data_IF_437746716003
#
_entry.id   IF_437746716003
#
_cell.length_a   1.000
_cell.length_b   1.000
_cell.length_c   1.000
_cell.angle_alpha   90.00
_cell.angle_beta   90.00
_cell.angle_gamma   90.00
#
_symmetry.space_group_name_H-M   'P 1'
#
loop_
_entity.id
_entity.type
_entity.pdbx_description
1 polymer ?
#
# COMPACT_ATOMS: atom_id res chain seq x y z
N UNK A 1 -9.40 -41.04 25.34
CA UNK A 1 -10.18 -40.32 25.05
C UNK A 1 -9.83 -38.77 25.95
N UNK A 2 -9.01 -37.78 25.18
CA UNK A 2 -10.13 -36.78 24.55
C UNK A 2 -8.85 -35.88 24.42
N UNK A 3 -8.18 -36.31 22.84
CA UNK A 3 -7.70 -35.68 22.04
C UNK A 3 -8.51 -34.38 20.99
N UNK A 4 -8.68 -33.13 22.13
CA UNK A 4 -9.42 -31.79 22.00
C UNK A 4 -8.41 -31.19 21.18
N UNK A 5 -8.34 -31.65 19.11
CA UNK A 5 -7.15 -30.40 18.94
C UNK A 5 -7.98 -29.28 18.57
N UNK A 6 -7.25 -28.37 19.66
CA UNK A 6 -7.11 -27.33 20.31
C UNK A 6 -7.06 -26.31 19.09
N UNK A 7 -8.50 -26.02 18.34
CA UNK A 7 -8.52 -25.07 16.39
C UNK A 7 -7.93 -24.21 17.14
N UNK A 8 -7.08 -23.26 16.24
CA UNK A 8 -6.60 -22.12 16.02
C UNK A 8 -7.31 -20.94 16.89
N UNK A 9 -6.65 -20.18 17.65
CA UNK A 9 -7.84 -18.53 17.96
C UNK A 9 -7.58 -18.06 17.01
N UNK A 10 -9.16 -18.28 16.22
CA UNK A 10 -9.80 -17.45 14.70
C UNK A 10 -10.18 -16.01 14.77
N UNK A 11 -10.30 -15.18 16.26
CA UNK A 11 -9.79 -14.42 16.99
C UNK A 11 -9.23 -12.97 15.88
N UNK A 12 -7.56 -13.78 15.76
CA UNK A 12 -6.77 -12.58 14.66
C UNK A 12 -7.21 -11.98 13.54
N UNK A 13 -7.18 -13.45 12.63
CA UNK A 13 -7.85 -13.73 11.63
C UNK A 13 -9.16 -13.35 11.15
N UNK A 14 -9.81 -12.92 11.89
CA UNK A 14 -11.72 -12.67 12.00
C UNK A 14 -10.84 -10.83 11.85
N UNK A 15 -10.13 -10.57 13.09
CA UNK A 15 -9.82 -8.94 13.16
C UNK A 15 -9.23 -8.59 11.93
N UNK A 16 -8.34 -9.37 11.19
CA UNK A 16 -7.95 -8.89 9.75
C UNK A 16 -9.19 -8.60 9.06
N UNK A 17 -9.54 -9.47 8.86
CA UNK A 17 -10.97 -10.00 7.59
C UNK A 17 -11.51 -8.92 8.03
N UNK A 18 -12.28 -8.57 9.22
CA UNK A 18 -12.75 -7.52 9.34
C UNK A 18 -11.65 -5.76 9.31
N UNK A 19 -10.88 -5.65 9.17
CA UNK A 19 -10.22 -4.14 9.05
C UNK A 19 -10.34 -4.59 7.60
N UNK A 20 -10.18 -5.38 6.67
CA UNK A 20 -10.42 -5.71 5.40
C UNK A 20 -11.65 -5.31 4.90
N UNK A 21 -12.59 -5.86 5.63
CA UNK A 21 -13.65 -5.17 5.41
C UNK A 21 -14.29 -4.04 6.03
N UNK A 22 -13.74 -3.31 6.80
CA UNK A 22 -13.94 -2.32 6.86
C UNK A 22 -13.54 -0.93 5.92
N UNK A 23 -12.04 -1.36 5.21
CA UNK A 23 -11.53 -0.58 4.54
C UNK A 23 -11.98 -1.13 2.87
N UNK A 24 -12.77 -2.33 2.33
CA UNK A 24 -13.72 -2.74 1.56
C UNK A 24 -15.05 -1.88 1.79
N UNK A 25 -15.42 -1.62 2.63
CA UNK A 25 -16.68 -0.85 2.93
C UNK A 25 -16.83 0.81 2.42
N UNK A 26 -15.21 1.47 3.08
CA UNK A 26 -15.24 2.46 2.27
C UNK A 26 -15.30 2.79 0.55
N UNK A 27 -15.08 1.61 -0.11
CA UNK A 27 -15.45 1.66 -1.38
C UNK A 27 -16.62 2.07 -1.92
N UNK A 28 -17.79 1.35 -0.87
CA UNK A 28 -19.06 1.59 -1.48
C UNK A 28 -19.90 2.57 -0.78
N UNK A 29 -19.23 3.45 0.10
CA UNK A 29 -19.76 4.60 0.54
C UNK A 29 -20.42 5.61 -0.39
N UNK A 30 -20.32 5.69 -1.39
CA UNK A 30 -20.62 7.01 -2.51
C UNK A 30 -21.81 6.24 -2.79
N UNK A 31 -23.15 7.71 -2.83
CA UNK A 31 -24.36 7.05 -3.37
C UNK A 31 -23.75 6.68 -5.22
N UNK A 32 -24.40 5.92 -5.88
CA UNK A 32 -24.13 5.80 -7.22
C UNK A 32 -25.26 6.61 -7.72
N UNK A 33 -25.10 7.85 -8.38
CA UNK A 33 -25.82 8.63 -9.32
C UNK A 33 -25.84 7.94 -10.41
N UNK A 34 -27.16 7.67 -11.24
CA UNK A 34 -26.81 6.89 -12.72
C UNK A 34 -26.74 8.09 -13.24
N UNK A 35 -25.47 8.27 -13.91
CA UNK A 35 -25.27 9.18 -15.03
C UNK A 35 -26.46 8.65 -16.28
N UNK A 36 -27.23 9.60 -16.57
CA UNK A 36 -28.09 9.24 -17.72
C UNK A 36 -27.19 9.69 -19.16
N UNK A 37 -26.82 8.43 -19.96
CA UNK A 37 -26.33 8.30 -20.96
C UNK A 37 -26.98 9.75 -21.76
N UNK A 38 -26.81 9.98 -22.16
CA UNK A 38 -27.31 11.45 -23.11
C UNK A 38 -26.51 11.44 -24.61
N UNK A 39 -27.22 10.30 -25.44
CA UNK A 39 -26.76 10.23 -26.76
C UNK A 39 -26.87 10.99 -27.57
N UNK A 40 -26.63 12.36 -27.39
CA UNK A 40 -26.86 13.03 -28.70
C UNK A 40 -25.82 14.44 -29.24
N UNK A 41 -25.67 14.11 -30.32
CA UNK A 41 -24.47 14.78 -30.84
C UNK A 41 -25.04 16.24 -31.77
N UNK A 42 -25.01 16.67 -31.01
CA UNK A 42 -25.06 18.21 -30.82
C UNK A 42 -23.63 19.07 -30.06
N UNK A 43 -23.68 20.27 -30.54
CA UNK A 43 -23.06 21.11 -29.32
C UNK A 43 -22.97 21.14 -28.01
N UNK A 44 -22.21 20.54 -27.29
CA UNK A 44 -22.51 20.21 -26.20
C UNK A 44 -21.71 20.81 -25.21
N UNK A 45 -22.50 21.20 -23.65
CA UNK A 45 -21.25 22.21 -22.72
C UNK A 45 -21.07 21.10 -21.92
N UNK A 46 -20.12 21.12 -21.82
CA UNK A 46 -19.53 19.80 -20.56
C UNK A 46 -19.45 20.60 -19.15
N UNK A 47 -19.93 20.29 -18.04
CA UNK A 47 -19.83 20.74 -16.77
C UNK A 47 -18.90 19.41 -16.09
N UNK A 48 -17.98 20.00 -15.67
CA UNK A 48 -16.79 19.22 -14.79
C UNK A 48 -16.46 19.41 -13.55
N UNK A 49 -16.59 18.76 -12.28
CA UNK A 49 -16.40 19.42 -11.19
C UNK A 49 -15.35 19.42 -10.84
N UNK A 50 -14.29 20.48 -10.31
CA UNK A 50 -13.03 20.73 -9.50
C UNK A 50 -13.50 20.71 -8.35
N UNK A 51 -13.34 19.36 -7.60
CA UNK A 51 -14.01 19.47 -6.02
C UNK A 51 -12.78 18.48 -5.17
N UNK A 52 -12.68 18.81 -3.89
CA UNK A 52 -11.79 18.64 -2.61
C UNK A 52 -10.58 18.71 -3.31
N UNK A 53 -9.65 18.27 -2.91
CA UNK A 53 -8.05 18.43 -2.82
C UNK A 53 -7.50 18.58 -4.24
N UNK A 54 -6.86 19.49 -4.62
CA UNK A 54 -5.83 19.15 -5.65
C UNK A 54 -4.75 18.06 -5.57
N UNK A 55 -5.44 16.87 -6.01
CA UNK A 55 -3.93 15.49 -6.06
C UNK A 55 -4.31 15.05 -6.90
N UNK A 56 -3.33 13.92 -7.28
CA UNK A 56 -3.36 13.26 -8.86
C UNK A 56 -4.50 12.47 -9.19
N UNK A 57 -5.57 11.97 -8.57
CA UNK A 57 -6.42 11.60 -9.10
C UNK A 57 -7.66 12.71 -9.00
N UNK A 58 -7.72 13.84 -9.00
CA UNK A 58 -8.36 15.16 -9.61
C UNK A 58 -7.87 15.21 -10.80
N UNK A 59 -6.01 15.01 -10.98
CA UNK A 59 -5.73 15.53 -12.09
C UNK A 59 -6.19 14.53 -12.95
N UNK A 60 -5.87 12.88 -13.01
CA UNK A 60 -6.50 12.02 -13.67
C UNK A 60 -8.10 12.10 -14.64
N UNK A 61 -9.00 12.41 -13.51
CA UNK A 61 -10.15 12.80 -13.95
C UNK A 61 -10.28 14.17 -14.65
N UNK A 62 -9.96 14.67 -14.44
CA UNK A 62 -9.83 16.55 -15.31
C UNK A 62 -9.20 16.02 -16.29
N UNK A 63 -8.24 15.25 -16.85
CA UNK A 63 -7.28 15.23 -18.12
C UNK A 63 -8.64 14.75 -18.87
N UNK A 64 -8.88 13.33 -17.94
CA UNK A 64 -10.00 12.21 -19.13
C UNK A 64 -11.29 13.15 -19.31
N UNK A 65 -11.49 13.55 -18.38
CA UNK A 65 -12.92 14.78 -18.70
C UNK A 65 -12.87 15.60 -19.85
N UNK A 66 -11.82 16.47 -19.62
CA UNK A 66 -11.23 17.37 -20.80
C UNK A 66 -10.97 16.58 -22.04
N UNK A 67 -10.28 15.23 -22.13
CA UNK A 67 -10.46 14.61 -23.20
C UNK A 67 -11.03 14.08 -24.21
N UNK A 68 -12.66 13.53 -23.05
CA UNK A 68 -13.64 13.40 -23.50
C UNK A 68 -14.52 14.30 -23.99
N UNK A 69 -14.57 15.65 -23.65
CA UNK A 69 -14.88 16.86 -24.03
C UNK A 69 -14.47 17.22 -25.55
N UNK A 70 -12.98 17.06 -25.90
CA UNK A 70 -12.21 17.47 -26.64
C UNK A 70 -12.45 16.52 -27.89
N UNK A 71 -12.62 15.24 -27.60
CA UNK A 71 -13.10 13.93 -28.13
C UNK A 71 -14.70 14.32 -29.19
N UNK A 72 -15.64 14.87 -28.13
CA UNK A 72 -16.90 14.67 -28.43
C UNK A 72 -17.35 16.03 -29.30
N UNK A 73 -15.91 17.04 -29.24
CA UNK A 73 -16.22 18.58 -29.87
C UNK A 73 -17.07 19.18 -29.13
N UNK A 74 -16.77 19.02 -27.64
CA UNK A 74 -17.80 20.19 -26.89
C UNK A 74 -17.83 21.60 -27.60
N UNK A 75 -18.51 22.39 -27.50
CA UNK A 75 -18.67 24.13 -27.77
C UNK A 75 -18.16 24.55 -26.40
N UNK A 76 -18.48 24.01 -25.33
CA UNK A 76 -17.77 24.62 -24.12
C UNK A 76 -17.19 24.02 -23.13
N UNK A 77 -16.50 24.30 -21.97
CA UNK A 77 -16.55 23.21 -20.74
C UNK A 77 -16.96 24.15 -19.88
N UNK A 78 -17.22 23.73 -18.68
CA UNK A 78 -17.36 24.73 -17.36
C UNK A 78 -16.72 23.96 -16.16
N UNK A 79 -15.94 24.63 -15.68
CA UNK A 79 -15.17 24.08 -14.54
C UNK A 79 -15.68 24.59 -13.54
N UNK A 80 -16.24 23.73 -12.27
CA UNK A 80 -17.21 24.05 -11.10
C UNK A 80 -16.61 23.98 -9.79
N UNK A 81 -15.48 24.82 -9.57
CA UNK A 81 -14.16 24.85 -8.69
C UNK A 81 -14.87 25.10 -7.68
N UNK A 82 -14.39 23.88 -6.32
CA UNK A 82 -14.82 23.95 -4.77
C UNK A 82 -13.71 23.43 -4.46
N UNK A 83 -12.56 24.17 -3.92
CA UNK A 83 -11.00 23.48 -3.65
C UNK A 83 -10.52 24.04 -2.70
N UNK A 84 -10.06 23.93 -1.75
CA UNK A 84 -8.75 24.61 -0.81
C UNK A 84 -7.67 24.57 -1.03
N UNK A 85 -6.98 23.87 -2.58
CA UNK A 85 -5.92 23.50 -3.34
C UNK A 85 -5.45 22.20 -2.71
N UNK A 86 -4.12 22.33 -2.94
CA UNK A 86 -3.84 20.80 -2.65
C UNK A 86 -2.46 20.61 -3.78
N UNK A 87 -1.71 20.27 -3.75
CA UNK A 87 -0.28 19.65 -4.46
C UNK A 87 -0.58 20.58 -5.35
N UNK A 88 0.80 21.77 -5.40
CA UNK A 88 1.29 22.47 -6.50
C UNK A 88 1.66 21.66 -8.20
N UNK A 89 2.58 20.80 -8.02
CA UNK A 89 2.85 19.87 -9.17
C UNK A 89 1.82 19.37 -10.04
N UNK A 90 0.60 19.16 -9.45
CA UNK A 90 -0.86 18.71 -9.69
C UNK A 90 -1.79 19.92 -10.56
N UNK A 91 -1.37 21.30 -9.55
CA UNK A 91 -2.29 22.44 -10.05
C UNK A 91 -1.30 23.07 -11.45
N UNK A 92 0.14 22.99 -11.79
CA UNK A 92 0.42 23.17 -12.81
C UNK A 92 0.05 22.17 -13.86
N UNK A 93 0.20 21.06 -13.52
CA UNK A 93 -0.07 19.80 -15.03
C UNK A 93 -1.72 20.44 -15.35
N UNK A 94 -2.76 20.72 -14.26
CA UNK A 94 -3.88 20.81 -14.97
C UNK A 94 -4.39 22.33 -15.73
N UNK A 95 -3.22 23.45 -15.30
CA UNK A 95 -3.22 24.82 -15.72
C UNK A 95 -2.67 24.10 -16.95
N UNK A 96 -1.90 23.49 -16.90
CA UNK A 96 -1.30 23.14 -18.73
C UNK A 96 -2.22 22.92 -19.29
N UNK A 97 -3.01 21.57 -19.12
CA UNK A 97 -4.13 21.00 -19.58
C UNK A 97 -4.94 21.75 -19.87
N UNK A 98 -5.61 22.73 -19.21
CA UNK A 98 -6.33 23.51 -19.83
C UNK A 98 -6.26 24.50 -20.24
N UNK A 99 -4.96 25.23 -20.11
CA UNK A 99 -4.12 26.24 -21.78
C UNK A 99 -3.93 25.79 -22.89
N UNK A 100 -3.57 24.23 -23.11
CA UNK A 100 -3.57 23.47 -24.15
C UNK A 100 -4.59 23.10 -25.11
N UNK A 101 -6.06 22.51 -24.10
CA UNK A 101 -6.76 22.46 -24.68
C UNK A 101 -7.79 23.62 -25.84
N UNK A 102 -8.32 23.42 -26.47
CA UNK A 102 -8.91 24.21 -27.73
C UNK A 102 -10.38 24.95 -27.56
N UNK A 103 -10.81 23.79 -26.32
CA UNK A 103 -12.61 23.95 -26.21
C UNK A 103 -12.33 25.31 -25.13
N UNK A 104 -12.99 26.37 -25.48
CA UNK A 104 -13.46 27.76 -24.79
C UNK A 104 -13.61 26.84 -23.48
N UNK A 105 -13.00 27.59 -22.50
CA UNK A 105 -13.24 27.29 -21.04
C UNK A 105 -13.43 28.48 -20.20
N UNK A 106 -14.65 27.89 -19.36
CA UNK A 106 -14.93 28.77 -18.06
C UNK A 106 -15.12 27.98 -16.70
N UNK A 107 -14.19 28.80 -15.77
CA UNK A 107 -14.41 28.40 -14.41
C UNK A 107 -14.91 29.05 -13.43
N UNK A 108 -16.24 28.12 -13.31
CA UNK A 108 -17.09 28.59 -12.21
C UNK A 108 -16.85 28.34 -10.74
N UNK A 109 -16.92 29.35 -10.13
CA UNK A 109 -16.31 28.84 -8.59
C UNK A 109 -17.69 29.18 -7.81
N UNK A 110 -17.91 27.73 -7.70
CA UNK A 110 -19.20 27.51 -6.36
C UNK A 110 -18.91 27.77 -5.25
N UNK A 111 -18.54 28.10 -4.44
CA UNK A 111 -17.94 28.24 -3.14
C UNK A 111 -16.34 28.79 -2.93
N UNK A 112 -15.55 27.96 -2.79
CA UNK A 112 -13.69 28.69 -3.07
C UNK A 112 -12.85 28.16 -4.26
N UNK A 113 -12.20 29.05 -4.24
CA UNK A 113 -11.22 28.71 -5.20
C UNK A 113 -10.07 29.16 -4.65
N UNK A 114 -9.32 28.65 -3.67
CA UNK A 114 -8.01 28.65 -3.07
C UNK A 114 -6.94 27.87 -2.99
N UNK A 115 -5.91 28.50 -3.17
CA UNK A 115 -4.37 27.80 -3.31
C UNK A 115 -4.52 27.88 -4.42
N UNK A 116 -4.06 26.04 -4.98
CA UNK A 116 -4.05 25.52 -6.29
C UNK A 116 -5.39 25.95 -6.74
N UNK A 117 -6.31 25.50 -6.42
CA UNK A 117 -7.76 26.27 -6.80
C UNK A 117 -7.84 27.61 -7.80
N UNK A 118 -6.67 28.32 -7.58
CA UNK A 118 -6.38 30.26 -7.70
C UNK A 118 -6.12 29.70 -9.21
N UNK A 119 -5.09 28.92 -9.19
CA UNK A 119 -4.33 28.20 -9.79
C UNK A 119 -4.98 28.00 -11.68
N UNK A 120 -5.71 27.07 -11.02
CA UNK A 120 -6.81 26.42 -11.92
C UNK A 120 -7.69 27.37 -12.96
N UNK A 121 -8.43 28.23 -11.85
CA UNK A 121 -9.20 29.31 -12.05
C UNK A 121 -8.32 30.44 -13.24
N UNK A 122 -7.67 30.53 -13.03
CA UNK A 122 -6.64 31.87 -13.54
C UNK A 122 -6.11 31.19 -15.08
N UNK A 123 -5.78 29.98 -15.32
CA UNK A 123 -5.99 29.32 -16.96
C UNK A 123 -7.18 29.45 -17.72
N UNK A 124 -8.07 29.00 -16.74
CA UNK A 124 -9.44 29.39 -17.45
C UNK A 124 -9.64 30.89 -18.22
N UNK A 125 -10.47 30.47 -19.72
CA UNK A 125 -10.70 31.67 -20.54
C UNK A 125 -11.16 33.12 -19.51
N UNK A 126 -12.73 32.39 -19.20
CA UNK A 126 -13.36 33.17 -17.86
C UNK A 126 -13.49 32.48 -16.43
N UNK A 127 -13.37 33.64 -15.61
CA UNK A 127 -13.85 33.41 -14.28
C UNK A 127 -15.39 34.05 -13.96
N UNK A 128 -16.43 33.40 -13.90
CA UNK A 128 -17.50 33.56 -13.07
C UNK A 128 -17.61 32.94 -11.90
N UNK A 129 -18.27 33.67 -10.88
CA UNK A 129 -18.31 33.28 -9.30
C UNK A 129 -19.70 33.68 -9.06
N UNK A 130 -19.65 32.58 -8.14
CA UNK A 130 -21.16 32.65 -7.38
C UNK A 130 -21.00 33.66 -5.72
N UNK A 131 -22.08 34.30 -5.64
CA UNK A 131 -22.33 35.35 -5.15
C UNK A 131 -21.85 34.53 -3.51
N UNK A 132 -21.37 34.91 -2.52
CA UNK A 132 -20.59 34.67 -1.43
C UNK A 132 -19.01 33.98 -1.64
N UNK A 133 -19.39 33.54 -2.85
CA UNK A 133 -17.60 32.62 -3.21
C UNK A 133 -16.53 33.42 -2.90
N UNK A 134 -15.12 33.01 -2.93
CA UNK A 134 -13.95 33.36 -2.64
C UNK A 134 -12.93 33.05 -3.85
N UNK A 135 -11.86 33.67 -4.41
CA UNK A 135 -10.47 33.46 -5.00
C UNK A 135 -9.83 33.96 -4.18
N UNK A 136 -7.97 33.58 -4.41
CA UNK A 136 -6.85 33.51 -3.67
C UNK A 136 -6.45 33.06 -3.01
N UNK A 137 -5.93 33.37 -1.94
CA UNK A 137 -5.05 32.49 -1.02
C UNK A 137 -4.14 31.60 -1.19
N UNK A 138 -3.22 31.92 -2.18
CA UNK A 138 -2.58 31.06 -2.86
C UNK A 138 -0.86 30.83 -2.78
N UNK A 139 -0.36 31.46 -1.43
CA UNK A 139 0.65 31.47 -0.68
C UNK A 139 0.88 29.52 -1.11
N UNK A 140 2.68 29.33 -0.79
CA UNK A 140 2.44 27.98 -0.41
C UNK A 140 2.83 27.18 0.83
N UNK A 141 2.18 26.43 1.23
CA UNK A 141 2.64 25.88 2.47
C UNK A 141 2.93 24.86 2.45
N UNK A 142 3.94 23.98 3.21
CA UNK A 142 4.44 22.69 3.85
C UNK A 142 2.79 21.85 3.90
N UNK A 143 3.19 20.89 4.47
CA UNK A 143 2.23 19.52 4.95
C UNK A 143 2.17 20.05 5.94
N UNK A 144 2.25 20.54 6.73
CA UNK A 144 2.07 20.99 8.12
C UNK A 144 1.17 22.44 8.15
N UNK A 145 1.18 22.87 7.12
CA UNK A 145 0.16 23.85 6.47
C UNK A 145 0.93 25.46 7.06
N UNK A 146 2.59 25.48 7.37
CA UNK A 146 3.13 26.26 7.68
C UNK A 146 3.86 27.25 6.05
N UNK A 147 3.88 28.39 6.16
CA UNK A 147 4.23 28.96 4.70
C UNK A 147 5.38 28.58 4.34
N UNK A 148 5.67 28.15 3.03
CA UNK A 148 6.58 27.86 2.92
C UNK A 148 7.51 29.41 2.57
N UNK A 149 8.50 29.75 3.36
CA UNK A 149 9.63 30.91 2.86
C UNK A 149 10.59 31.46 1.82
N UNK A 150 11.06 30.03 1.36
CA UNK A 150 11.92 29.71 0.67
C UNK A 150 11.72 30.92 -0.91
N UNK A 151 12.76 31.61 -1.11
CA UNK A 151 12.54 32.65 -1.92
C UNK A 151 12.31 31.89 -3.45
N UNK A 152 12.84 30.98 -3.68
CA UNK A 152 13.20 30.01 -4.99
C UNK A 152 11.70 29.48 -5.65
N UNK A 153 10.75 29.35 -4.48
CA UNK A 153 9.75 28.21 -4.42
C UNK A 153 8.37 29.96 -4.61
N UNK A 154 8.81 30.86 -3.82
CA UNK A 154 8.11 31.64 -3.74
C UNK A 154 7.85 32.49 -5.13
N UNK A 155 9.28 32.77 -5.39
CA UNK A 155 9.62 33.42 -6.81
C UNK A 155 8.82 32.38 -8.05
N UNK A 156 8.85 31.09 -8.11
CA UNK A 156 8.61 30.26 -9.29
C UNK A 156 7.29 30.43 -9.39
N UNK A 157 6.46 30.27 -8.15
CA UNK A 157 4.98 30.11 -7.88
C UNK A 157 4.42 31.43 -8.16
N UNK A 158 5.40 32.46 -7.49
CA UNK A 158 4.59 33.69 -7.80
C UNK A 158 4.69 34.13 -9.80
N UNK A 159 5.71 33.59 -10.36
CA UNK A 159 5.72 33.66 -11.50
C UNK A 159 4.69 32.94 -12.50
N UNK A 160 4.60 31.86 -11.73
CA UNK A 160 3.61 30.77 -12.44
C UNK A 160 1.88 31.39 -12.80
N UNK A 161 1.38 31.85 -11.12
CA UNK A 161 0.35 32.74 -11.14
C UNK A 161 0.26 33.97 -11.89
N UNK A 162 1.20 34.63 -12.12
CA UNK A 162 1.24 35.97 -12.41
C UNK A 162 1.31 35.69 -14.19
N UNK A 163 1.66 34.83 -14.54
CA UNK A 163 1.70 34.54 -15.81
C UNK A 163 0.08 34.24 -16.32
N UNK A 164 -0.04 33.11 -15.75
CA UNK A 164 -1.16 32.70 -16.28
C UNK A 164 -2.85 33.70 -16.34
N UNK A 165 -2.62 34.50 -15.31
CA UNK A 165 -3.45 35.45 -15.04
C UNK A 165 -3.06 36.50 -16.32
N UNK A 166 -1.89 36.78 -16.79
CA UNK A 166 -1.23 37.66 -17.76
C UNK A 166 -2.04 37.10 -19.58
N UNK A 167 -2.18 35.72 -19.60
CA UNK A 167 -1.98 34.88 -20.43
C UNK A 167 -3.59 35.48 -20.95
N UNK A 168 -4.67 35.55 -20.10
CA UNK A 168 -6.08 35.88 -19.66
C UNK A 168 -6.17 36.98 -19.76
N UNK A 169 -5.57 38.02 -19.66
CA UNK A 169 -5.76 39.23 -19.49
C UNK A 169 -5.94 39.82 -18.04
N UNK A 170 -5.43 39.03 -17.44
CA UNK A 170 -5.72 39.69 -16.26
C UNK A 170 -4.47 40.30 -15.36
N UNK A 171 -4.55 41.36 -14.24
CA UNK A 171 -3.65 41.69 -13.84
C UNK A 171 -2.84 41.38 -13.13
N UNK A 172 -1.38 40.64 -13.47
CA UNK A 172 -0.70 40.18 -12.80
C UNK A 172 -0.08 40.41 -11.43
N UNK A 173 -0.21 41.42 -10.95
CA UNK A 173 0.07 42.55 -10.00
C UNK A 173 -0.75 41.43 -8.76
N UNK A 174 -1.94 41.37 -8.84
CA UNK A 174 -3.43 40.61 -8.20
C UNK A 174 -2.97 39.53 -8.14
N UNK A 175 -2.36 39.08 -9.12
CA UNK A 175 -2.06 37.16 -8.75
C UNK A 175 -1.01 36.71 -8.05
N UNK A 176 -0.06 37.90 -8.43
CA UNK A 176 0.98 38.12 -7.12
C UNK A 176 0.57 38.13 -6.43
N UNK A 177 -0.07 39.28 -5.85
CA UNK A 177 -0.80 39.39 -4.25
C UNK A 177 -1.40 38.49 -3.61
N UNK A 178 -1.55 37.48 -4.67
CA UNK A 178 -2.99 36.30 -3.79
C UNK A 178 -1.18 35.12 -3.60
N UNK A 179 -0.55 35.39 -3.99
CA UNK A 179 1.20 34.55 -3.29
C UNK A 179 1.98 35.29 -2.45
N UNK A 180 2.57 36.25 -2.97
CA UNK A 180 3.59 36.82 -2.37
C UNK A 180 3.34 37.39 -1.28
N UNK A 181 3.35 37.65 0.37
CA UNK A 181 3.14 37.81 1.21
C UNK A 181 3.45 39.57 1.07
N UNK A 182 4.92 39.75 0.30
CA UNK A 182 5.89 40.60 0.01
C UNK A 182 5.28 42.03 -0.51
N UNK A 183 4.40 41.45 -1.60
CA UNK A 183 3.66 42.29 -2.85
C UNK A 183 2.92 43.49 -1.82
N UNK A 184 2.58 44.60 -2.20
CA UNK A 184 1.96 45.64 -1.57
C UNK A 184 1.11 45.96 -2.91
N UNK A 185 -0.31 46.09 -2.60
CA UNK A 185 -1.28 46.57 -3.71
C UNK A 185 -2.58 47.48 -3.52
N UNK A 186 -2.38 48.98 -4.40
CA UNK A 186 -3.12 50.11 -3.91
C UNK A 186 -4.29 49.49 -4.55
N UNK A 187 -5.28 49.47 -3.37
CA UNK A 187 -6.74 48.43 -4.21
C UNK A 187 -7.95 49.25 -3.64
N UNK A 188 -7.74 49.92 -3.25
CA UNK A 188 -8.65 50.84 -1.88
C UNK A 188 -9.58 51.81 -2.65
N UNK A 189 -9.35 51.84 -3.66
CA UNK A 189 -10.09 52.74 -5.22
C UNK A 189 -11.19 51.93 -5.35
N UNK A 190 -10.63 50.58 -5.70
CA UNK A 190 -11.38 49.97 -6.43
C UNK A 190 -12.10 48.38 -5.43
N UNK A 191 -11.91 48.57 -4.18
CA UNK A 191 -12.25 47.23 -3.18
C UNK A 191 -12.49 47.75 -2.15
N UNK A 192 -12.32 49.45 -1.71
CA UNK A 192 -12.09 50.08 -0.37
C UNK A 192 -11.07 49.18 1.00
N UNK A 193 -10.27 48.31 0.48
CA UNK A 193 -8.83 48.10 0.90
C UNK A 193 -7.65 48.05 0.25
N UNK A 194 -6.59 48.44 0.72
CA UNK A 194 -5.31 47.86 -0.15
C UNK A 194 -4.96 46.50 0.65
N UNK A 195 -3.99 45.77 -0.14
CA UNK A 195 -3.21 44.23 0.49
C UNK A 195 -1.78 45.00 0.94
N UNK A 196 -2.08 44.97 1.97
CA UNK A 196 -0.38 45.57 3.18
C UNK A 196 0.43 44.04 3.44
N UNK A 197 1.43 44.31 3.21
CA UNK A 197 2.77 43.67 3.39
C UNK A 197 2.25 42.50 4.81
N UNK A 198 2.92 41.30 4.56
CA UNK A 198 3.03 39.77 5.90
C UNK A 198 0.41 39.95 5.22
N UNK A 199 -0.01 40.37 4.47
CA UNK A 199 -1.34 39.69 4.06
C UNK A 199 -1.16 39.04 3.00
N UNK A 200 -1.87 38.16 2.86
CA UNK A 200 -2.52 37.64 1.29
C UNK A 200 -3.73 37.68 0.99
N UNK A 201 -3.52 38.25 -0.40
CA UNK A 201 -4.71 38.45 -0.95
C UNK A 201 -5.99 37.07 -1.12
N UNK A 202 -7.26 37.80 -0.56
CA UNK A 202 -8.70 37.08 -1.07
C UNK A 202 -9.39 38.02 -1.96
N UNK A 203 -10.44 37.48 -2.67
CA UNK A 203 -11.11 39.04 -3.26
C UNK A 203 -12.61 37.47 -3.44
N UNK A 204 -13.64 38.37 -2.94
CA UNK A 204 -15.21 37.97 -2.84
C UNK A 204 -15.44 38.38 -4.63
N UNK A 205 -16.75 37.52 -4.33
CA UNK A 205 -17.23 37.66 -6.18
C UNK A 205 -17.62 39.26 -6.19
N UNK A 206 -17.91 40.02 -5.63
CA UNK A 206 -18.00 41.03 -5.64
C UNK A 206 -16.41 41.99 -6.11
N UNK A 207 -15.85 41.87 -4.99
CA UNK A 207 -14.71 42.53 -5.34
C UNK A 207 -13.43 42.12 -6.47
N UNK A 208 -14.05 40.63 -6.72
CA UNK A 208 -13.08 40.42 -8.22
C UNK A 208 -13.78 40.97 -9.35
N UNK A 209 -14.72 41.05 -9.96
CA UNK A 209 -15.58 41.56 -10.13
C UNK A 209 -15.41 43.36 -10.33
N UNK A 210 -14.96 43.81 -9.32
CA UNK A 210 -14.64 45.50 -9.63
C UNK A 210 -13.30 45.65 -10.17
N UNK A 211 -12.38 44.55 -9.71
CA UNK A 211 -10.79 44.68 -10.04
C UNK A 211 -10.69 43.69 -11.66
N UNK A 212 -11.75 43.40 -12.22
CA UNK A 212 -11.70 42.68 -13.81
C UNK A 212 -10.87 41.31 -13.62
N UNK A 213 -11.18 40.54 -12.23
CA UNK A 213 -10.45 39.32 -12.20
C UNK A 213 -11.73 38.35 -11.94
N UNK A 214 -13.40 38.76 -11.89
CA UNK A 214 -14.16 37.79 -12.73
C UNK A 214 -14.99 38.28 -13.51
N UNK A 215 -15.58 37.80 -14.86
CA UNK A 215 -16.44 38.68 -15.72
C UNK A 215 -17.48 38.82 -15.41
N UNK A 216 -17.99 37.60 -14.44
CA UNK A 216 -19.66 37.59 -14.00
C UNK A 216 -19.51 37.31 -12.86
N UNK A 217 -21.06 37.06 -12.04
CA UNK A 217 -21.45 37.15 -10.78
C UNK A 217 -22.73 35.80 -11.07
N UNK A 218 -22.73 34.69 -10.91
CA UNK A 218 -23.86 33.89 -11.41
C UNK A 218 -23.81 32.82 -10.14
N UNK A 219 -25.60 32.73 -10.15
CA UNK A 219 -26.28 31.72 -8.77
C UNK A 219 -26.05 30.23 -9.26
N UNK A 220 -26.13 29.81 -10.37
CA UNK A 220 -25.88 28.62 -10.58
C UNK A 220 -25.11 28.43 -12.19
N UNK A 221 -25.20 26.98 -12.79
CA UNK A 221 -24.13 26.55 -13.71
C UNK A 221 -25.48 27.38 -14.94
N UNK A 222 -26.69 26.83 -14.90
CA UNK A 222 -27.40 27.31 -15.62
C UNK A 222 -27.64 28.89 -16.25
N UNK A 223 -27.39 30.23 -15.24
CA UNK A 223 -27.59 31.02 -15.48
C UNK A 223 -25.66 31.53 -15.71
N UNK A 224 -24.73 30.69 -15.83
CA UNK A 224 -23.16 30.84 -16.25
C UNK A 224 -24.19 30.69 -18.30
N UNK A 225 -24.09 29.68 -18.35
CA UNK A 225 -24.70 29.02 -19.73
C UNK A 225 -25.20 29.91 -20.13
N UNK A 226 -26.68 30.94 -19.58
CA UNK A 226 -27.28 32.04 -20.67
C UNK A 226 -26.24 33.20 -20.47
N UNK A 227 -25.25 33.42 -19.25
CA UNK A 227 -24.35 34.91 -19.82
C UNK A 227 -23.34 34.52 -21.24
N UNK A 228 -22.92 33.21 -21.45
CA UNK A 228 -22.30 32.34 -22.45
C UNK A 228 -23.27 32.92 -23.34
N UNK A 229 -24.55 32.59 -23.19
CA UNK A 229 -25.06 32.66 -25.01
C UNK A 229 -25.19 31.17 -25.56
N UNK A 230 -25.50 30.22 -24.24
CA UNK A 230 -25.64 29.06 -24.95
C UNK A 230 -26.46 28.34 -23.63
N UNK A 231 -27.71 28.85 -23.79
CA UNK A 231 -28.85 28.46 -23.25
C UNK A 231 -29.79 27.33 -24.43
N UNK A 232 -30.25 26.34 -24.07
CA UNK A 232 -30.71 25.18 -24.21
C UNK A 232 -30.06 24.32 -25.10
N UNK A 233 -28.41 24.31 -25.50
CA UNK A 233 -27.49 23.32 -25.53
C UNK A 233 -27.43 22.41 -24.51
N UNK A 234 -27.46 20.98 -25.19
CA UNK A 234 -27.42 19.77 -24.07
C UNK A 234 -26.13 20.13 -22.46
N UNK A 235 -26.19 19.76 -21.52
CA UNK A 235 -25.51 20.16 -20.47
C UNK A 235 -24.93 18.31 -20.77
N UNK A 236 -23.92 17.85 -20.44
CA UNK A 236 -22.99 16.71 -19.81
C UNK A 236 -22.03 17.10 -18.65
N UNK A 237 -22.49 16.43 -17.96
CA UNK A 237 -22.31 16.51 -16.48
C UNK A 237 -21.33 15.48 -16.52
N UNK A 238 -20.05 15.06 -16.33
CA UNK A 238 -19.18 14.67 -16.24
C UNK A 238 -18.51 14.40 -14.53
N UNK A 239 -19.17 13.08 -14.21
CA UNK A 239 -19.04 12.80 -12.90
C UNK A 239 -17.94 11.41 -12.78
N UNK A 240 -16.74 11.66 -11.69
CA UNK A 240 -16.00 10.45 -11.40
C UNK A 240 -16.94 9.27 -11.50
N UNK A 241 -15.62 7.97 -12.03
CA UNK A 241 -16.25 6.75 -12.31
C UNK A 241 -15.64 6.08 -11.28
N UNK A 242 -16.46 4.78 -10.82
CA UNK A 242 -16.43 3.88 -9.49
C UNK A 242 -15.30 3.58 -9.65
N UNK A 243 -13.99 3.39 -10.77
CA UNK A 243 -12.92 3.39 -10.58
C UNK A 243 -12.31 4.24 -9.99
N UNK A 244 -12.55 5.56 -10.37
CA UNK A 244 -11.67 6.86 -9.91
C UNK A 244 -11.65 7.05 -8.86
N UNK A 245 -13.20 7.04 -8.36
CA UNK A 245 -14.08 7.03 -6.81
C UNK A 245 -13.05 5.63 -5.39
N UNK A 246 -13.32 4.66 -6.12
CA UNK A 246 -12.28 3.46 -5.20
C UNK A 246 -10.99 3.82 -5.43
N UNK A 247 -9.98 4.20 -6.48
CA UNK A 247 -8.79 4.70 -6.76
C UNK A 247 -8.52 5.91 -5.47
N UNK A 248 -8.90 7.00 -5.60
CA UNK A 248 -8.91 7.82 -4.65
C UNK A 248 -8.97 7.52 -3.14
N UNK A 249 -9.74 6.53 -2.74
CA UNK A 249 -9.95 6.13 -1.60
C UNK A 249 -8.99 5.23 -0.98
N UNK A 250 -8.40 4.36 -2.26
CA UNK A 250 -7.27 3.52 -2.06
C UNK A 250 -5.71 4.31 -1.63
N UNK A 251 -5.82 5.17 -2.65
CA UNK A 251 -4.09 5.87 -3.15
C UNK A 251 -4.38 7.04 -1.48
N UNK A 252 -5.20 6.93 -0.03
CA UNK A 252 -5.64 7.65 0.67
C UNK A 252 -4.35 7.21 1.69
N UNK A 253 -3.32 7.95 2.30
CA UNK A 253 -2.13 7.62 2.83
C UNK A 253 -2.31 6.85 4.09
N UNK A 254 -3.67 6.60 4.79
CA UNK A 254 -4.31 5.91 5.76
C UNK A 254 -4.49 4.72 5.70
N UNK A 255 -5.20 4.47 4.27
CA UNK A 255 -5.54 3.67 3.59
C UNK A 255 -4.75 2.76 3.19
N UNK A 256 -3.87 3.24 2.01
CA UNK A 256 -2.45 2.64 1.39
C UNK A 256 -1.76 2.05 2.19
N UNK A 257 -1.27 2.44 3.83
CA UNK A 257 -0.62 2.09 4.96
C UNK A 257 -1.22 1.17 5.89
N UNK A 258 -2.48 0.86 5.84
CA UNK A 258 -3.17 -0.34 6.24
C UNK A 258 -3.36 -1.20 5.43
N UNK A 259 -3.63 -1.25 3.92
CA UNK A 259 -3.24 -2.14 3.25
C UNK A 259 -1.92 -3.01 2.67
N UNK A 260 -0.89 -2.02 2.96
CA UNK A 260 0.62 -2.44 3.24
C UNK A 260 0.60 -2.69 4.84
N UNK A 261 0.36 -3.27 5.93
CA UNK A 261 0.35 -3.97 7.31
C UNK A 261 -0.12 -4.69 7.03
N UNK A 262 -1.82 -4.83 6.52
CA UNK A 262 -2.63 -6.26 6.34
C UNK A 262 -2.09 -7.14 5.02
N UNK A 263 -1.10 -6.49 4.21
CA UNK A 263 -0.70 -7.25 3.22
C UNK A 263 0.65 -8.30 3.76
N UNK A 264 1.81 -7.23 4.85
CA UNK A 264 2.72 -7.86 5.17
C UNK A 264 2.65 -9.11 6.00
N UNK A 265 1.27 -8.42 7.17
CA UNK A 265 1.17 -9.25 8.27
C UNK A 265 0.26 -10.58 7.41
N UNK A 266 -0.53 -10.66 6.71
CA UNK A 266 -1.41 -11.41 6.53
C UNK A 266 -0.19 -12.58 5.55
N UNK A 267 0.57 -12.66 5.02
CA UNK A 267 1.25 -13.31 4.20
C UNK A 267 2.75 -13.94 5.43
N UNK A 268 3.09 -13.41 6.10
CA UNK A 268 3.82 -13.66 7.25
C UNK A 268 3.20 -14.57 7.80
N UNK A 269 1.80 -14.10 8.78
CA UNK A 269 0.71 -14.45 9.42
C UNK A 269 0.50 -16.14 8.70
N UNK A 270 0.34 -16.66 7.46
CA UNK A 270 -0.34 -17.66 6.55
C UNK A 270 1.29 -18.85 7.19
N UNK A 271 2.56 -17.82 6.41
CA UNK A 271 3.99 -18.65 6.61
C UNK A 271 3.59 -19.43 7.95
N UNK A 272 3.38 -19.07 8.99
CA UNK A 272 3.35 -19.38 10.05
C UNK A 272 2.20 -20.45 10.42
N UNK A 273 1.18 -20.63 10.25
CA UNK A 273 0.32 -21.40 9.52
C UNK A 273 0.18 -22.41 8.96
N UNK A 274 -0.36 -23.62 9.75
CA UNK A 274 -0.13 -24.95 8.55
C UNK A 274 -1.29 -24.93 7.70
N UNK A 275 -1.59 -24.65 6.52
CA UNK A 275 -2.36 -24.39 5.56
C UNK A 275 -2.19 -23.20 4.41
N UNK A 276 -3.39 -23.36 3.68
CA UNK A 276 -3.56 -22.12 3.32
C UNK A 276 -4.39 -21.97 3.71
N UNK A 277 -4.95 -20.40 4.18
CA UNK A 277 -5.92 -19.81 4.51
C UNK A 277 -6.92 -18.64 4.55
N UNK A 278 -7.41 -17.83 5.36
CA UNK A 278 -7.69 -16.75 5.30
C UNK A 278 -6.76 -15.29 5.19
N UNK A 279 -5.57 -15.83 6.03
CA UNK A 279 -4.29 -14.72 6.48
C UNK A 279 -4.06 -14.42 5.37
N UNK A 280 -3.24 -15.09 3.92
CA UNK A 280 -2.50 -15.11 3.01
C UNK A 280 -3.72 -14.35 1.85
N UNK A 281 -5.03 -14.92 1.36
CA UNK A 281 -5.67 -13.82 1.20
C UNK A 281 -5.95 -12.72 1.70
N UNK A 282 -6.02 -12.27 2.69
CA UNK A 282 -6.33 -10.97 2.67
C UNK A 282 -5.12 -10.25 2.76
N UNK A 283 -3.80 -10.70 2.49
CA UNK A 283 -2.41 -10.43 2.49
C UNK A 283 -2.17 -9.67 0.82
N UNK A 284 -2.63 -10.99 -0.17
CA UNK A 284 -2.80 -10.93 -1.67
C UNK A 284 -3.70 -10.03 -1.57
N UNK A 285 -4.82 -10.13 -1.28
CA UNK A 285 -5.87 -8.82 -1.52
C UNK A 285 -5.13 -7.60 -1.23
N UNK A 286 -5.11 -7.01 -0.04
CA UNK A 286 -4.65 -5.99 0.48
C UNK A 286 -3.15 -5.59 -0.50
N UNK A 287 -1.88 -6.27 -0.98
CA UNK A 287 -1.16 -5.90 -1.84
C UNK A 287 -2.39 -5.74 -3.46
N UNK A 288 -2.74 -6.24 -4.06
CA UNK A 288 -3.77 -5.98 -4.53
C UNK A 288 -4.42 -4.93 -5.45
N UNK A 289 -4.48 -4.80 -3.97
CA UNK A 289 -6.18 -3.49 -3.97
C UNK A 289 -4.70 -2.15 -3.83
N UNK A 290 -3.78 -2.78 -2.99
CA UNK A 290 -2.56 -1.02 -3.24
C UNK A 290 -2.08 -0.75 -4.77
N UNK A 291 -1.65 -1.85 -5.51
CA UNK A 291 -1.28 -1.40 -6.41
C UNK A 291 -2.47 -0.84 -7.57
N UNK A 292 -4.01 -1.72 -7.56
CA UNK A 292 -4.89 -1.72 -8.17
C UNK A 292 -4.98 0.16 -7.89
N UNK A 293 -5.17 0.67 -6.71
CA UNK A 293 -5.77 2.20 -6.24
C UNK A 293 -4.48 3.06 -7.06
N UNK A 294 -3.30 2.66 -6.96
CA UNK A 294 -2.20 3.15 -7.67
C UNK A 294 -2.14 3.36 -9.41
N UNK A 295 -2.46 1.90 -10.02
CA UNK A 295 -2.51 1.88 -11.40
C UNK A 295 -4.03 2.98 -12.28
N UNK A 296 -4.42 2.88 -11.29
CA UNK A 296 -6.13 3.47 -11.72
C UNK A 296 -5.79 4.97 -11.72
N UNK A 297 -5.07 5.54 -10.62
CA UNK A 297 -4.82 6.66 -10.42
C UNK A 297 -3.79 7.17 -11.08
N UNK A 298 -3.09 6.17 -12.10
CA UNK A 298 -2.09 6.97 -12.88
C UNK A 298 -0.63 6.57 -12.43
N UNK A 299 -0.62 6.48 -11.41
CA UNK A 299 0.83 6.65 -10.61
C UNK A 299 1.80 5.43 -10.64
N UNK A 300 1.07 4.01 -10.90
CA UNK A 300 1.67 2.82 -11.05
C UNK A 300 1.95 2.18 -12.42
N UNK A 301 2.93 2.27 -13.38
CA UNK A 301 2.50 1.54 -14.31
C UNK A 301 3.13 -0.08 -14.16
N UNK A 302 2.65 -1.12 -15.11
CA UNK A 302 3.28 -2.59 -14.69
C UNK A 302 4.48 -2.68 -14.52
N UNK A 303 5.42 -2.18 -14.39
CA UNK A 303 7.22 -2.06 -13.69
C UNK A 303 6.81 -2.06 -12.66
N UNK A 304 6.25 -1.39 -11.71
CA UNK A 304 6.14 -1.23 -10.45
C UNK A 304 5.47 -2.60 -10.02
N UNK A 305 4.34 -3.45 -10.60
CA UNK A 305 3.95 -4.56 -10.17
C UNK A 305 4.71 -5.82 -10.32
N UNK A 306 5.63 -5.46 -11.55
CA UNK A 306 6.71 -6.88 -11.90
C UNK A 306 7.61 -6.21 -11.26
N UNK A 307 7.92 -5.45 -10.69
CA UNK A 307 9.36 -5.36 -9.59
C UNK A 307 8.62 -6.18 -8.14
N UNK A 308 7.86 -5.52 -8.01
CA UNK A 308 7.12 -5.98 -6.39
C UNK A 308 7.41 -7.75 -7.09
N UNK A 309 6.45 -8.38 -7.74
CA UNK A 309 6.40 -10.20 -7.89
C UNK A 309 8.01 -10.28 -8.16
N UNK A 310 8.31 -9.82 -8.91
CA UNK A 310 10.06 -10.15 -8.72
C UNK A 310 10.77 -10.10 -7.59
N UNK A 311 10.48 -9.23 -6.70
CA UNK A 311 11.45 -8.99 -5.35
C UNK A 311 10.34 -10.46 -4.45
N UNK A 312 9.49 -10.89 -4.33
CA UNK A 312 8.73 -12.02 -3.63
C UNK A 312 9.48 -13.08 -4.40
N UNK A 313 9.42 -13.24 -5.44
CA UNK A 313 9.96 -14.45 -6.04
C UNK A 313 11.21 -14.61 -5.58
N UNK A 314 12.45 -13.42 -5.94
CA UNK A 314 13.85 -13.71 -5.21
C UNK A 314 13.53 -14.01 -3.90
N UNK A 315 12.80 -13.52 -2.89
CA UNK A 315 12.68 -14.17 -1.49
C UNK A 315 12.47 -15.48 -1.39
N UNK A 316 11.44 -15.87 -2.36
CA UNK A 316 11.04 -17.42 -2.53
C UNK A 316 12.46 -18.22 -2.53
N UNK A 317 13.09 -17.77 -3.38
CA UNK A 317 14.21 -18.61 -4.07
C UNK A 317 15.48 -18.72 -3.17
N UNK A 318 15.90 -17.39 -2.19
CA UNK A 318 16.47 -17.63 -1.07
C UNK A 318 15.91 -18.45 -0.35
N UNK A 319 14.88 -18.74 0.17
CA UNK A 319 14.47 -19.71 1.24
C UNK A 319 14.66 -21.40 0.91
N UNK A 320 14.99 -21.03 -0.72
CA UNK A 320 15.33 -22.62 -0.98
C UNK A 320 16.51 -23.37 -1.53
N UNK A 321 17.02 -21.83 -1.96
CA UNK A 321 18.46 -21.75 -2.54
C UNK A 321 19.07 -20.80 -1.25
N UNK A 322 19.65 -21.17 -0.92
CA UNK A 322 20.40 -20.24 0.48
C UNK A 322 21.90 -19.41 -0.47
N UNK A 323 21.69 -18.20 -0.59
CA UNK A 323 22.44 -17.55 -1.29
C UNK A 323 23.26 -16.41 -0.67
N UNK A 324 23.38 -16.94 0.37
CA UNK A 324 24.14 -16.55 1.83
C UNK A 324 23.65 -14.66 1.61
N UNK A 325 22.30 -14.38 1.48
CA UNK A 325 21.37 -13.10 1.64
C UNK A 325 21.54 -12.39 0.48
N UNK A 326 22.06 -12.48 -0.55
CA UNK A 326 22.22 -11.76 -1.51
C UNK A 326 20.64 -11.79 -2.49
N UNK A 327 20.08 -12.96 -2.74
CA UNK A 327 18.69 -12.67 -3.00
C UNK A 327 17.92 -12.35 -2.31
N UNK A 328 17.89 -12.64 -0.95
CA UNK A 328 17.36 -12.05 0.09
C UNK A 328 17.45 -10.66 -0.28
N UNK A 329 18.55 -10.13 0.03
CA UNK A 329 18.30 -8.40 -0.39
C UNK A 329 18.42 -8.02 -1.76
N UNK A 330 18.44 -8.45 -2.50
CA UNK A 330 17.64 -8.00 -3.93
C UNK A 330 16.01 -7.96 -3.98
N UNK A 331 15.88 -8.93 -3.54
CA UNK A 331 14.39 -9.22 -3.26
C UNK A 331 13.57 -8.02 -2.48
N UNK A 332 14.28 -7.96 -1.43
CA UNK A 332 13.58 -6.90 -0.42
C UNK A 332 13.68 -5.36 -0.83
N UNK A 333 14.56 -4.58 -1.80
CA UNK A 333 14.78 -3.98 -2.43
C UNK A 333 13.94 -3.96 -3.49
N UNK A 334 13.95 -4.67 -4.30
CA UNK A 334 12.91 -4.97 -5.41
C UNK A 334 11.38 -4.82 -4.72
N UNK A 335 11.06 -5.44 -4.03
CA UNK A 335 9.89 -5.27 -2.86
C UNK A 335 9.38 -3.80 -2.90
N UNK A 336 10.00 -3.45 -2.20
CA UNK A 336 10.29 -2.00 -1.25
C UNK A 336 10.37 -1.25 -2.93
N UNK A 337 11.27 -1.12 -3.42
CA UNK A 337 10.95 -0.17 -4.73
C UNK A 337 9.86 0.02 -5.43
N UNK A 338 9.27 -1.44 -5.94
CA UNK A 338 7.77 -2.04 -6.36
C UNK A 338 6.43 -0.91 -5.80
N UNK A 339 6.94 -0.86 -4.33
CA UNK A 339 5.81 -0.13 -3.18
C UNK A 339 6.17 1.16 -3.71
N UNK A 340 7.65 1.75 -3.49
CA UNK A 340 7.49 3.07 -3.31
C UNK A 340 7.72 4.13 -4.76
N UNK A 341 7.70 3.08 -6.12
CA UNK A 341 7.82 3.72 -7.33
C UNK A 341 6.10 3.23 -7.51
N UNK A 342 4.99 2.68 -7.58
CA UNK A 342 4.36 2.96 -7.34
C UNK A 342 3.33 4.20 -6.96
N UNK A 343 3.91 4.73 -5.61
CA UNK A 343 3.06 5.34 -5.17
C UNK A 343 3.26 6.94 -5.78
N UNK A 344 2.45 7.84 -5.42
CA UNK A 344 2.58 9.50 -5.83
C UNK A 344 3.73 10.22 -5.31
N UNK A 345 3.92 9.95 -4.21
CA UNK A 345 5.10 10.28 -3.49
C UNK A 345 5.59 9.58 -2.90
N UNK A 346 6.61 8.77 -3.57
CA UNK A 346 7.85 7.98 -2.53
C UNK A 346 8.08 8.53 -0.99
N UNK A 347 8.45 9.69 -0.95
CA UNK A 347 9.15 9.77 0.79
C UNK A 347 7.59 9.14 1.57
N UNK A 348 6.32 9.27 1.14
CA UNK A 348 5.07 9.07 1.90
C UNK A 348 4.59 7.69 1.97
N UNK A 349 5.37 7.20 0.73
CA UNK A 349 4.74 5.80 0.34
C UNK A 349 6.25 5.09 1.46
N UNK A 350 7.99 5.70 1.22
CA UNK A 350 8.53 5.06 2.20
C UNK A 350 7.92 5.11 3.78
N UNK A 351 7.92 6.14 4.18
CA UNK A 351 7.20 6.41 5.25
C UNK A 351 6.02 5.33 5.94
N UNK A 352 5.31 5.13 4.97
CA UNK A 352 4.12 3.96 5.10
C UNK A 352 4.78 2.60 5.82
N UNK A 353 5.62 2.01 4.38
CA UNK A 353 6.38 0.62 4.57
C UNK A 353 7.09 0.63 5.86
N UNK A 354 7.58 1.65 6.67
CA UNK A 354 8.08 1.86 7.97
C UNK A 354 6.86 1.32 8.91
N UNK A 355 6.16 2.38 8.83
CA UNK A 355 5.19 1.84 10.29
C UNK A 355 4.53 0.78 9.84
N UNK A 356 4.07 0.08 8.24
CA UNK A 356 3.27 -0.87 8.21
C UNK A 356 4.41 -1.89 8.53
N UNK A 357 5.67 -2.21 8.72
CA UNK A 357 6.48 -3.10 8.81
C UNK A 357 6.07 -3.24 10.78
N UNK A 358 6.60 -2.10 11.13
CA UNK A 358 6.84 -1.65 13.25
C UNK A 358 5.09 -2.70 12.84
N UNK A 359 3.51 -2.11 12.26
CA UNK A 359 3.02 -2.29 12.50
C UNK A 359 2.83 -4.01 12.33
N UNK A 360 3.30 -4.81 11.67
CA UNK A 360 2.79 -6.07 10.88
C UNK A 360 3.80 -7.16 12.32
N UNK A 361 5.27 -6.43 12.61
CA UNK A 361 5.70 -7.10 13.62
C UNK A 361 4.68 -7.23 15.33
N UNK A 362 4.25 -6.11 15.38
CA UNK A 362 3.28 -5.84 16.53
C UNK A 362 1.99 -7.37 16.26
N UNK A 363 1.73 -7.08 14.99
CA UNK A 363 0.30 -7.55 14.46
C UNK A 363 1.21 -9.28 15.08
N UNK A 364 1.48 -10.07 14.54
CA UNK A 364 2.47 -11.03 14.67
C UNK A 364 3.34 -11.60 15.39
N UNK A 365 3.64 -10.67 16.60
CA UNK A 365 4.01 -11.22 17.68
C UNK A 365 3.04 -11.08 18.19
N UNK A 366 1.35 -10.49 18.39
CA UNK A 366 0.33 -10.72 19.06
C UNK A 366 -0.30 -12.25 18.96
N UNK A 367 -0.38 -12.27 17.57
CA UNK A 367 -0.19 -13.98 16.89
C UNK A 367 0.13 -14.99 17.26
N UNK A 368 1.28 -14.55 17.73
CA UNK A 368 2.22 -15.89 17.60
C UNK A 368 2.00 -15.78 19.51
N UNK A 369 1.88 -14.92 20.62
CA UNK A 369 1.69 -14.97 21.60
C UNK A 369 0.44 -15.60 22.49
N UNK A 370 -0.75 -14.89 21.45
CA UNK A 370 -1.74 -16.06 21.85
C UNK A 370 -1.98 -17.18 21.53
N UNK A 371 -1.15 -17.82 20.22
CA UNK A 371 -1.33 -19.08 19.70
C UNK A 371 -0.25 -20.15 20.59
N UNK A 372 0.84 -19.15 20.93
CA UNK A 372 2.00 -20.14 21.89
C UNK A 372 1.83 -21.80 22.50
N UNK A 373 0.53 -21.17 22.86
CA UNK A 373 -0.22 -22.47 23.65
C UNK A 373 -0.77 -23.70 22.67
N UNK A 374 -0.88 -23.77 21.67
CA UNK A 374 -1.52 -24.62 20.77
C UNK A 374 -1.54 -25.28 19.43
N UNK A 375 -0.22 -25.61 19.54
CA UNK A 375 0.51 -26.43 18.57
C UNK A 375 1.35 -26.01 17.73
N UNK A 376 1.57 -24.68 17.22
CA UNK A 376 2.46 -24.58 16.54
C UNK A 376 3.80 -24.84 16.30
N UNK A 377 4.04 -24.73 17.69
CA UNK A 377 5.48 -24.61 18.24
C UNK A 377 6.03 -26.54 18.24
N UNK A 378 4.92 -27.37 18.23
CA UNK A 378 5.23 -28.63 18.52
C UNK A 378 5.62 -29.49 17.35
N UNK A 379 5.41 -28.73 15.93
CA UNK A 379 5.69 -29.50 14.59
C UNK A 379 7.38 -28.74 14.17
N UNK A 380 8.06 -28.02 15.00
CA UNK A 380 9.27 -27.61 14.83
C UNK A 380 10.35 -27.93 15.25
N UNK A 381 9.82 -28.30 16.78
CA UNK A 381 10.66 -29.07 17.91
C UNK A 381 10.14 -30.71 17.51
N UNK A 382 10.58 -31.38 16.53
CA UNK A 382 10.94 -32.73 16.81
C UNK A 382 11.14 -33.42 18.75
N UNK A 383 10.32 -33.56 19.31
CA UNK A 383 9.06 -33.63 20.38
C UNK A 383 9.03 -35.26 20.40
N UNK A 384 9.93 -36.22 19.28
CA UNK A 384 9.73 -37.78 19.61
C UNK A 384 10.95 -38.13 20.07
N UNK A 385 11.07 -37.80 21.52
CA UNK A 385 11.95 -38.53 22.62
C UNK A 385 11.13 -39.64 21.85
N UNK A 386 11.53 -40.97 21.81
CA UNK A 386 11.30 -42.28 21.92
C UNK A 386 11.41 -42.48 23.33
N UNK A 387 10.44 -42.07 24.01
CA UNK A 387 10.15 -42.61 25.60
C UNK A 387 9.57 -44.34 25.35
N UNK A 388 10.12 -44.64 26.26
CA UNK A 388 10.25 -45.92 26.94
C UNK A 388 8.54 -46.94 26.76
N UNK A 389 7.79 -45.52 27.38
CA UNK A 389 6.51 -45.99 27.51
C UNK A 389 5.49 -46.58 26.19
N UNK A 390 6.14 -45.91 24.57
CA UNK A 390 5.56 -46.28 23.45
C UNK A 390 6.14 -47.52 23.20
N UNK A 391 6.92 -48.34 23.29
CA UNK A 391 7.09 -49.89 23.11
C UNK A 391 8.55 -49.91 21.76
N UNK A 392 9.10 -49.07 22.11
CA UNK A 392 10.74 -49.18 21.91
C UNK A 392 11.22 -50.08 22.71
N UNK A 393 11.50 -51.19 22.14
CA UNK A 393 12.51 -52.18 23.09
C UNK A 393 14.03 -51.89 22.90
N UNK A 394 14.37 -50.73 23.44
CA UNK A 394 16.22 -50.54 23.09
C UNK A 394 16.38 -51.00 24.40
N UNK A 395 16.64 -52.32 24.62
CA UNK A 395 17.55 -52.77 25.82
C UNK A 395 17.01 -53.20 27.10
N UNK A 396 16.64 -53.77 27.14
CA UNK A 396 16.07 -54.56 28.49
C UNK A 396 16.54 -56.61 28.18
N UNK A 397 16.73 -57.34 26.67
CA UNK A 397 17.16 -58.16 26.49
C UNK A 397 18.76 -58.44 27.11
N UNK A 398 19.59 -57.71 27.21
CA UNK A 398 20.84 -57.63 26.97
C UNK A 398 21.74 -57.88 28.37
N UNK A 399 20.85 -57.13 29.45
CA UNK A 399 21.52 -57.03 30.68
C UNK A 399 20.90 -58.57 31.86
N UNK A 400 20.47 -59.51 30.86
CA UNK A 400 19.94 -61.05 31.85
C UNK A 400 21.33 -61.53 30.46
N UNK A 401 21.91 -61.32 29.97
CA UNK A 401 23.14 -62.09 29.34
C UNK A 401 24.27 -62.25 30.14
N UNK A 402 24.67 -61.51 30.93
CA UNK A 402 25.70 -61.14 32.15
C UNK A 402 25.66 -62.58 32.92
N UNK A 403 27.13 -62.93 32.99
CA UNK A 403 27.34 -64.53 33.85
C UNK A 403 26.94 -65.57 33.11
N UNK A 404 26.07 -65.74 31.72
CA UNK A 404 25.73 -67.02 30.88
C UNK A 404 27.15 -67.65 29.89
N UNK A 405 27.00 -68.62 30.15
CA UNK A 405 27.82 -69.08 29.03
C UNK A 405 27.38 -69.61 27.96
N UNK A 406 28.31 -69.64 26.61
CA UNK A 406 27.91 -70.31 25.57
C UNK A 406 29.15 -70.58 24.85
N UNK A 407 28.68 -71.40 23.10
CA UNK A 407 29.74 -71.55 22.59
C UNK A 407 29.93 -70.85 21.75
N UNK A 408 31.46 -70.56 21.06
CA UNK A 408 31.65 -70.07 20.24
C UNK A 408 31.13 -70.98 18.96
N UNK A 409 30.27 -69.90 17.65
CA UNK A 409 29.62 -70.79 16.04
C UNK A 409 31.37 -70.05 15.37
N UNK A 410 31.52 -69.00 15.38
CA UNK A 410 32.43 -68.11 14.56
C UNK A 410 33.77 -67.75 15.75
N UNK A 411 34.94 -67.87 15.00
CA UNK A 411 36.32 -67.37 15.52
C UNK A 411 35.96 -66.08 16.25
N UNK A 412 36.34 -65.64 17.45
CA UNK A 412 36.37 -64.18 17.93
C UNK A 412 37.67 -63.42 17.57
N UNK A 413 37.83 -62.85 16.79
CA UNK A 413 39.04 -62.20 16.66
C UNK A 413 38.44 -60.53 16.09
N UNK A 414 38.27 -59.48 17.24
CA UNK A 414 37.62 -59.66 18.50
C UNK A 414 36.65 -60.22 18.18
N UNK A 415 36.04 -59.73 17.23
CA UNK A 415 34.39 -59.80 17.08
C UNK A 415 33.60 -61.49 16.34
N UNK A 416 33.02 -61.97 16.93
CA UNK A 416 32.63 -62.83 16.19
C UNK A 416 30.57 -63.32 17.08
N UNK A 417 30.27 -64.58 16.54
CA UNK A 417 28.91 -64.77 16.95
C UNK A 417 29.06 -66.04 18.13
N UNK A 418 27.95 -66.06 19.26
CA UNK A 418 28.03 -67.33 20.21
C UNK A 418 26.54 -67.75 20.70
N UNK A 419 26.39 -68.69 20.40
CA UNK A 419 25.01 -69.96 21.21
C UNK A 419 25.15 -69.71 22.26
N UNK A 420 23.91 -68.89 22.69
CA UNK A 420 23.60 -68.95 24.18
C UNK A 420 21.92 -69.77 24.18
N UNK A 421 21.91 -71.09 24.50
CA UNK A 421 20.77 -71.25 24.47
C UNK A 421 20.11 -71.54 22.97
N UNK A 422 19.32 -71.46 22.47
CA UNK A 422 18.99 -71.27 21.12
C UNK A 422 19.31 -70.15 20.17
N UNK A 423 19.53 -68.69 21.02
CA UNK A 423 19.58 -67.39 20.59
C UNK A 423 21.47 -67.58 20.00
N UNK A 424 21.71 -66.90 18.50
CA UNK A 424 22.83 -66.09 18.10
C UNK A 424 23.14 -65.10 18.64
N UNK A 425 24.18 -64.92 19.25
CA UNK A 425 24.84 -63.37 19.61
C UNK A 425 25.67 -62.95 19.14
N UNK A 426 25.95 -61.71 18.92
CA UNK A 426 27.15 -61.52 18.62
C UNK A 426 28.07 -60.54 19.62
N UNK A 427 29.04 -61.08 19.74
CA UNK A 427 30.31 -60.31 20.79
C UNK A 427 31.63 -60.21 20.23
N UNK A 428 32.04 -59.99 21.11
CA UNK A 428 33.80 -59.32 21.06
C UNK A 428 33.94 -59.74 22.10
N UNK A 429 35.54 -60.29 22.85
CA UNK A 429 36.73 -60.37 22.75
C UNK A 429 37.25 -59.39 24.02
N UNK A 430 38.03 -59.56 24.91
CA UNK A 430 39.17 -58.00 25.61
C UNK A 430 40.24 -58.04 24.53
N UNK A 431 40.19 -58.53 23.56
CA UNK A 431 41.86 -58.64 22.57
C UNK A 431 42.17 -60.31 22.80
N UNK A 432 41.81 -60.97 23.56
CA UNK A 432 41.83 -62.51 23.01
C UNK A 432 41.18 -63.38 21.58
N UNK A 433 42.23 -63.66 21.24
CA UNK A 433 40.91 -64.60 20.39
C UNK A 433 40.79 -66.07 20.51
N UNK A 434 39.60 -66.18 20.60
CA UNK A 434 39.16 -67.48 20.80
C UNK A 434 38.44 -68.06 19.34
N UNK A 435 39.33 -69.47 19.61
CA UNK A 435 39.06 -70.16 18.26
C UNK A 435 37.30 -70.58 18.28
N UNK A 436 36.52 -71.28 17.25
CA UNK A 436 35.44 -72.43 17.29
C UNK A 436 35.07 -73.23 18.13
N UNK A 437 33.37 -73.42 18.52
CA UNK A 437 33.18 -74.44 19.33
C UNK A 437 34.11 -74.44 20.87
N UNK A 438 34.21 -72.94 21.34
CA UNK A 438 34.72 -72.94 22.76
C UNK A 438 34.23 -72.04 23.49
N UNK A 439 33.79 -72.67 24.64
CA UNK A 439 33.09 -72.47 25.68
C UNK A 439 33.00 -70.83 26.27
N UNK A 440 32.69 -69.93 26.24
CA UNK A 440 32.64 -68.64 26.59
C UNK A 440 31.73 -67.94 27.63
N UNK A 441 32.28 -66.98 28.55
CA UNK A 441 31.16 -66.46 29.71
C UNK A 441 30.84 -64.79 29.47
N UNK A 442 29.75 -64.41 29.03
CA UNK A 442 29.69 -62.92 28.98
C UNK A 442 30.18 -62.48 30.36
N UNK A 443 30.93 -60.83 30.08
CA UNK A 443 31.80 -60.60 31.44
C UNK A 443 30.77 -59.40 31.16
N UNK A 444 30.61 -58.97 30.03
CA UNK A 444 29.86 -57.82 30.38
C UNK A 444 28.69 -57.37 29.57
N UNK A 445 27.51 -56.66 29.34
CA UNK A 445 26.77 -56.04 28.39
C UNK A 445 26.36 -55.07 28.86
N UNK A 446 26.41 -54.52 28.07
CA UNK A 446 26.15 -52.70 27.85
C UNK A 446 25.73 -52.77 26.24
N UNK A 447 24.24 -52.00 26.45
CA UNK A 447 23.69 -51.16 24.93
C UNK A 447 24.12 -52.11 23.99
N UNK A 448 24.61 -51.79 23.23
CA UNK A 448 25.16 -53.08 21.70
C UNK A 448 26.18 -54.06 21.74
N UNK A 449 26.87 -53.30 23.18
CA UNK A 449 28.20 -54.52 23.14
C UNK A 449 28.05 -55.48 24.49
N UNK A 450 28.24 -56.92 23.98
CA UNK A 450 28.41 -58.00 24.58
C UNK A 450 29.82 -58.49 24.33
N UNK A 451 30.56 -58.60 25.69
CA UNK A 451 31.65 -58.79 25.87
C UNK A 451 32.43 -60.25 26.54
N UNK A 452 33.01 -61.33 25.83
CA UNK A 452 33.22 -62.50 26.07
C UNK A 452 34.47 -63.03 26.96
N UNK A 453 34.17 -63.82 27.60
CA UNK A 453 36.06 -64.10 27.87
C UNK A 453 35.80 -66.03 28.01
N UNK A 454 37.03 -66.29 27.37
CA UNK A 454 36.87 -68.17 26.89
C UNK A 454 36.89 -68.75 28.61
N UNK A 455 36.40 -69.79 29.08
CA UNK A 455 36.48 -70.60 29.89
C UNK A 455 37.36 -71.45 30.22
N UNK A 456 38.85 -71.46 30.15
CA UNK A 456 39.62 -72.39 30.71
C UNK A 456 39.49 -73.20 31.69
N UNK A 457 38.80 -74.49 31.66
CA UNK A 457 38.78 -75.32 32.19
C UNK A 457 40.24 -75.73 32.67
#
# INVERSE_FOLDING_TARGET
>A
MNRRRRRLSATPIVLLAAILLVTLAGLFGVPMEQAKAVNDTGPAVYVIPVKQTVESGLQSFLERALEEAEEARAEHVILVINTLGGKVVNAEQIGHFIRENKIPTTAFIEGKAVSAGTYIALNADNIVMQPGSTIGAAAVVDGSGTLVDNPKTVSFWTSEMSESAALQGRDKNIAAAMVDPNVTLELKDKIGRDKLKSEILTLTASEAEKVGYSEHTAESVDEVLKWLGLEGRTKIEVAPSLAENAARWLVNPVVMTVLLILGIAGIVIEMLVPGFGAPGIVGILSFGLYFFGHYVAGFAGMESVVLFIIGIALLIVEVFVPSFGILGILGSASLISGVVTAASDPMTAFISIVIALVAAIILIAIFVRMNKTRGIWNKFILRDKLTTEQGYLSADVKDSLLGLEGITITPLRPAGTILIGDNRIDVVTSGEFVDTNRTVKVVKAEGTWVVVKEIVK
#
